data_IF_774244851572
#
_entry.id   IF_774244851572
#
_cell.length_a   1.000
_cell.length_b   1.000
_cell.length_c   1.000
_cell.angle_alpha   90.00
_cell.angle_beta   90.00
_cell.angle_gamma   90.00
#
_symmetry.space_group_name_H-M   'P 1'
#
loop_
_entity.id
_entity.type
_entity.pdbx_description
1 polymer ?
#
# COMPACT_ATOMS: atom_id res chain seq x y z
N UNK A 1 12.74 6.64 12.59
CA UNK A 1 13.85 6.34 13.41
C UNK A 1 14.59 4.81 13.13
N UNK A 2 13.82 3.71 12.86
CA UNK A 2 14.40 2.58 11.33
C UNK A 2 15.13 3.23 10.39
N UNK A 3 14.49 3.87 9.71
CA UNK A 3 15.52 4.10 8.03
C UNK A 3 16.44 5.25 9.05
N UNK A 4 16.74 5.81 9.74
CA UNK A 4 17.90 6.53 10.21
C UNK A 4 19.04 5.57 10.81
N UNK A 5 18.78 4.40 11.17
CA UNK A 5 19.46 3.28 11.35
C UNK A 5 20.05 2.95 10.45
N UNK A 6 19.36 2.11 9.43
CA UNK A 6 19.57 1.64 8.45
C UNK A 6 20.03 2.47 6.84
N UNK A 7 20.76 4.09 7.02
CA UNK A 7 21.21 4.65 6.32
C UNK A 7 20.24 5.13 5.39
N UNK A 8 18.93 4.79 5.22
CA UNK A 8 17.88 5.27 4.18
C UNK A 8 17.83 6.72 3.55
N UNK A 9 17.99 7.43 2.97
CA UNK A 9 17.82 8.58 2.67
C UNK A 9 16.36 9.02 2.00
N UNK A 10 15.96 10.00 2.94
CA UNK A 10 14.47 11.35 2.19
C UNK A 10 14.42 11.26 0.90
N UNK A 11 14.03 10.03 -0.08
CA UNK A 11 13.71 10.67 -1.18
C UNK A 11 12.30 10.20 -1.69
N UNK A 12 11.96 10.79 -2.86
CA UNK A 12 10.37 10.87 -3.58
C UNK A 12 9.84 9.21 -3.43
N UNK A 13 10.88 8.76 -3.61
CA UNK A 13 10.27 6.70 -3.34
C UNK A 13 10.33 6.65 -1.97
N UNK A 14 11.41 7.01 -1.00
CA UNK A 14 11.30 6.37 0.49
C UNK A 14 9.65 6.70 1.12
N UNK A 15 9.71 8.49 0.73
CA UNK A 15 8.44 8.78 1.10
C UNK A 15 7.01 8.45 0.84
N UNK A 16 6.93 8.28 -0.82
CA UNK A 16 6.08 7.25 -1.09
C UNK A 16 5.91 5.88 -0.72
N UNK A 17 6.56 5.48 -0.41
CA UNK A 17 6.75 3.97 0.77
C UNK A 17 6.11 4.34 2.07
N UNK A 18 6.83 4.94 2.86
CA UNK A 18 5.77 5.84 3.83
C UNK A 18 4.79 5.95 3.82
N UNK A 19 4.15 6.74 2.74
CA UNK A 19 2.97 6.93 2.67
C UNK A 19 1.72 5.67 2.53
N UNK A 20 2.04 4.59 1.53
CA UNK A 20 1.76 3.57 1.45
C UNK A 20 1.67 2.49 2.77
N UNK A 21 3.08 2.87 3.81
CA UNK A 21 2.65 2.29 5.22
C UNK A 21 2.01 2.49 6.12
N UNK A 22 1.83 4.16 5.96
CA UNK A 22 0.67 4.35 7.28
C UNK A 22 -0.83 4.63 7.01
N UNK A 23 -1.10 4.07 5.28
CA UNK A 23 -2.23 3.59 4.73
C UNK A 23 -2.56 1.87 5.30
N UNK A 24 -1.88 1.56 5.52
CA UNK A 24 -1.30 -0.40 5.76
C UNK A 24 -1.95 -0.01 7.47
N UNK A 25 -1.35 0.80 7.74
CA UNK A 25 -1.04 0.91 9.44
C UNK A 25 -2.94 0.98 9.85
N UNK A 26 -2.97 1.96 8.94
CA UNK A 26 -4.91 2.55 9.44
C UNK A 26 -5.66 1.00 9.16
N UNK A 27 -5.48 1.04 8.12
CA UNK A 27 -6.23 -0.87 7.56
C UNK A 27 -6.32 -2.14 8.63
N UNK A 28 -4.90 -2.17 9.12
CA UNK A 28 -4.63 -3.54 10.05
C UNK A 28 -5.78 -2.58 11.33
N UNK A 29 -5.27 -1.12 11.80
CA UNK A 29 -6.00 -0.75 13.19
C UNK A 29 -7.39 -0.74 13.25
N UNK A 30 -7.82 -0.42 12.18
CA UNK A 30 -9.47 -0.52 11.92
C UNK A 30 -10.26 -1.89 12.35
N UNK A 31 -9.59 -2.57 11.52
CA UNK A 31 -9.43 -4.43 11.89
C UNK A 31 -9.77 -4.14 13.05
N UNK A 32 -8.93 -4.32 14.07
CA UNK A 32 -9.12 -4.63 14.86
C UNK A 32 -9.51 -3.67 16.21
N UNK A 33 -9.94 -2.79 16.33
CA UNK A 33 -11.24 -1.53 16.23
C UNK A 33 -11.97 -2.16 16.31
N UNK A 34 -13.08 -2.63 14.85
CA UNK A 34 -13.67 -2.87 14.85
C UNK A 34 -14.60 -4.39 15.53
N UNK A 35 -13.40 -5.49 15.26
CA UNK A 35 -13.85 -6.34 16.09
C UNK A 35 -13.72 -6.51 17.44
N UNK A 36 -12.81 -5.61 18.17
CA UNK A 36 -13.12 -4.78 19.66
C UNK A 36 -14.82 -4.30 19.87
N UNK A 37 -15.46 -3.51 18.63
CA UNK A 37 -16.63 -2.56 18.84
C UNK A 37 -17.53 -3.78 19.03
N UNK A 38 -17.20 -4.62 18.20
CA UNK A 38 -18.13 -5.82 17.48
C UNK A 38 -18.46 -6.73 19.09
N UNK A 39 -17.56 -7.30 19.59
CA UNK A 39 -17.54 -7.61 20.73
C UNK A 39 -17.83 -7.02 22.11
N UNK A 40 -17.83 -5.66 21.95
CA UNK A 40 -18.45 -4.82 23.27
C UNK A 40 -20.43 -4.63 22.87
N UNK A 41 -20.46 -4.57 21.57
CA UNK A 41 -21.71 -4.82 21.39
C UNK A 41 -22.67 -6.36 21.91
N UNK A 42 -21.42 -7.14 21.89
CA UNK A 42 -21.72 -8.76 23.06
C UNK A 42 -22.59 -8.57 24.35
N UNK A 43 -22.26 -7.21 24.67
CA UNK A 43 -21.90 -7.03 26.02
C UNK A 43 -20.55 -7.21 27.04
N UNK A 44 -19.54 -8.08 26.46
CA UNK A 44 -17.99 -7.86 26.69
C UNK A 44 -18.02 -6.59 27.60
N UNK A 45 -17.24 -6.64 28.58
CA UNK A 45 -16.56 -5.40 29.21
C UNK A 45 -15.60 -4.98 28.53
N UNK A 46 -15.00 -3.65 28.48
CA UNK A 46 -14.06 -3.21 27.30
C UNK A 46 -12.62 -3.77 27.42
N UNK A 47 -12.22 -3.93 28.53
CA UNK A 47 -10.72 -4.43 28.71
C UNK A 47 -10.67 -5.86 28.41
N UNK A 48 -11.86 -6.91 28.26
CA UNK A 48 -11.59 -8.24 27.89
C UNK A 48 -12.02 -7.93 26.52
N UNK A 49 -12.88 -7.00 25.87
CA UNK A 49 -12.94 -7.09 24.47
C UNK A 49 -11.72 -6.73 24.10
N UNK A 50 -10.76 -5.69 24.46
CA UNK A 50 -10.08 -5.38 23.46
C UNK A 50 -8.55 -6.73 23.31
N UNK A 51 -8.38 -7.24 24.47
CA UNK A 51 -7.42 -8.57 24.45
C UNK A 51 -8.06 -9.47 23.23
N UNK A 52 -9.48 -10.06 23.95
CA UNK A 52 -10.15 -11.25 22.97
C UNK A 52 -10.41 -10.53 21.45
N UNK A 53 -10.65 -9.20 21.00
CA UNK A 53 -10.83 -8.78 19.81
C UNK A 53 -9.36 -8.80 19.24
N UNK A 54 -8.28 -8.15 19.69
CA UNK A 54 -7.09 -8.13 19.55
C UNK A 54 -6.81 -9.57 18.89
N UNK A 55 -6.85 -10.52 19.79
CA UNK A 55 -6.72 -11.88 19.78
C UNK A 55 -7.05 -12.62 18.43
N UNK A 56 -8.38 -12.44 18.16
CA UNK A 56 -8.81 -13.30 17.23
C UNK A 56 -8.58 -12.58 15.76
N UNK A 57 -8.36 -11.87 15.82
CA UNK A 57 -7.85 -10.94 14.38
C UNK A 57 -5.98 -10.98 14.22
N UNK A 58 -5.35 -11.50 15.35
CA UNK A 58 -3.79 -11.23 15.02
C UNK A 58 -3.21 -11.97 13.89
N UNK A 59 -3.76 -13.27 13.89
CA UNK A 59 -3.07 -14.33 13.24
C UNK A 59 -3.81 -13.76 11.73
N UNK A 60 -4.68 -13.29 11.46
CA UNK A 60 -4.55 -12.66 9.64
C UNK A 60 -4.28 -11.87 9.43
N UNK A 61 -3.92 -10.60 10.56
CA UNK A 61 -3.16 -9.17 10.57
C UNK A 61 -1.73 -9.66 10.34
N UNK A 62 -1.23 -10.98 10.88
CA UNK A 62 0.15 -11.18 10.92
C UNK A 62 0.41 -11.70 9.69
N UNK A 63 -0.41 -12.83 9.28
CA UNK A 63 -0.60 -13.23 7.86
C UNK A 63 -0.38 -12.59 6.77
N UNK A 64 -1.62 -11.72 6.43
CA UNK A 64 -1.68 -10.74 5.34
C UNK A 64 -0.17 -9.78 5.77
N UNK A 65 0.11 -8.73 6.73
CA UNK A 65 1.30 -8.15 6.95
C UNK A 65 2.72 -9.09 6.01
N UNK A 66 2.89 -10.36 6.87
CA UNK A 66 3.29 -10.97 6.08
C UNK A 66 3.95 -11.43 4.52
N UNK A 67 2.71 -11.61 4.23
CA UNK A 67 2.61 -11.89 2.83
C UNK A 67 2.92 -10.35 1.89
N UNK A 68 2.78 -9.30 2.58
CA UNK A 68 3.02 -8.58 1.19
C UNK A 68 4.45 -7.96 1.95
N UNK A 69 4.82 -8.38 2.89
CA UNK A 69 6.36 -8.31 3.22
C UNK A 69 6.92 -9.16 2.16
N UNK A 70 6.82 -10.45 1.69
CA UNK A 70 7.09 -11.35 0.62
C UNK A 70 7.47 -10.47 -0.69
N UNK A 71 6.01 -9.88 -0.88
CA UNK A 71 6.03 -9.24 -2.28
C UNK A 71 7.04 -8.09 -2.39
N UNK A 72 7.62 -7.61 -1.18
CA UNK A 72 8.40 -6.48 -1.23
C UNK A 72 9.91 -6.83 -1.82
N UNK A 73 9.90 -8.19 -0.68
CA UNK A 73 11.56 -9.48 -0.64
C UNK A 73 12.56 -9.21 -2.14
N UNK A 74 11.67 -9.54 -3.05
CA UNK A 74 12.48 -9.73 -4.19
C UNK A 74 13.31 -8.76 -4.72
N UNK A 75 12.42 -7.55 -4.46
CA UNK A 75 13.05 -6.16 -4.89
C UNK A 75 14.32 -5.73 -4.52
N UNK A 76 15.04 -6.06 -2.95
CA UNK A 76 16.28 -6.40 -2.44
C UNK A 76 16.96 -6.94 -2.96
N UNK A 77 16.72 -8.42 -3.65
CA UNK A 77 17.44 -9.13 -4.25
C UNK A 77 18.16 -8.60 -6.12
N UNK A 78 17.24 -7.66 -6.78
CA UNK A 78 17.70 -7.08 -7.65
C UNK A 78 18.65 -6.69 -7.90
N UNK A 79 19.25 -6.48 -9.13
CA UNK A 79 20.51 -5.96 -9.34
C UNK A 79 20.35 -4.43 -10.46
N UNK A 80 21.42 -3.87 -10.09
CA UNK A 80 21.84 -2.63 -11.13
C UNK A 80 20.96 -1.23 -10.43
N UNK A 81 20.96 -0.03 -11.32
CA UNK A 81 20.59 0.90 -10.86
C UNK A 81 19.08 0.99 -10.52
N UNK A 82 18.34 -0.17 -11.26
CA UNK A 82 16.89 -0.41 -10.12
C UNK A 82 17.14 -1.03 -8.91
N UNK A 83 17.42 -1.29 -8.62
CA UNK A 83 18.35 -1.94 -6.90
C UNK A 83 18.53 -0.77 -5.90
N UNK A 84 19.08 0.46 -6.87
CA UNK A 84 19.36 1.56 -5.66
C UNK A 84 17.73 2.30 -5.50
N UNK A 85 17.04 2.66 -6.68
CA UNK A 85 15.82 3.11 -6.30
C UNK A 85 15.23 2.83 -5.82
N UNK A 86 14.41 0.93 -6.24
CA UNK A 86 13.79 0.73 -5.16
C UNK A 86 14.17 -0.44 -4.08
N UNK A 87 15.25 -0.01 -3.73
CA UNK A 87 15.74 -0.98 -2.29
C UNK A 87 14.92 0.15 -0.98
N UNK A 88 15.64 1.14 -1.13
CA UNK A 88 15.11 2.52 -0.15
C UNK A 88 13.87 2.56 -0.12
N UNK A 89 12.64 1.93 -1.03
CA UNK A 89 11.22 1.97 -1.04
C UNK A 89 11.24 0.55 -0.57
N UNK A 90 11.31 -0.70 -0.99
CA UNK A 90 11.04 -1.72 -0.30
C UNK A 90 11.56 -2.00 1.26
N UNK A 91 12.50 -1.42 1.52
CA UNK A 91 12.43 -1.28 3.26
C UNK A 91 11.87 -0.19 3.97
N UNK A 92 11.78 0.91 3.67
CA UNK A 92 11.03 1.58 3.91
C UNK A 92 9.12 1.03 4.31
N UNK A 93 8.76 0.74 2.85
CA UNK A 93 7.70 -0.28 3.25
C UNK A 93 8.07 -1.22 4.57
N UNK A 94 8.69 -2.06 4.21
CA UNK A 94 8.81 -3.09 5.23
C UNK A 94 8.70 -2.71 6.77
N UNK A 95 9.37 -2.05 6.92
CA UNK A 95 9.91 -1.50 8.42
C UNK A 95 8.40 -0.70 8.61
N UNK A 96 8.11 0.02 8.10
CA UNK A 96 6.63 1.36 8.53
C UNK A 96 5.64 -0.71 8.76
N UNK A 97 5.56 -1.29 7.74
CA UNK A 97 4.82 -2.84 8.11
C UNK A 97 4.79 -3.54 9.17
N UNK A 98 6.13 -3.86 9.80
CA UNK A 98 6.30 -4.45 11.24
C UNK A 98 5.90 -2.88 11.81
N UNK A 99 6.29 -2.25 12.20
CA UNK A 99 5.70 -0.84 13.23
C UNK A 99 4.70 -1.01 13.06
N UNK A 100 3.51 -0.91 12.11
CA UNK A 100 2.29 -1.10 11.81
C UNK A 100 1.50 -2.03 12.44
N UNK A 101 2.34 -3.25 12.43
CA UNK A 101 1.43 -4.93 13.30
C UNK A 101 2.19 -4.51 14.44
N UNK A 102 2.86 -3.86 15.23
CA UNK A 102 3.03 -4.08 16.66
C UNK A 102 2.22 -2.90 16.89
N UNK A 103 2.19 -1.23 16.54
CA UNK A 103 1.31 -0.97 16.83
C UNK A 103 -0.11 -1.52 16.77
N UNK A 104 -1.00 -2.32 15.73
CA UNK A 104 -2.18 -2.59 15.83
C UNK A 104 -2.40 -3.75 16.56
N UNK A 105 -1.61 -4.74 17.19
CA UNK A 105 -1.75 -5.80 18.20
C UNK A 105 -1.50 -5.06 19.78
N UNK A 106 -0.57 -4.22 20.12
CA UNK A 106 -0.19 -3.52 21.16
C UNK A 106 -1.41 -1.99 21.42
N UNK A 107 -0.53 -0.88 20.53
CA UNK A 107 -1.23 0.46 20.52
C UNK A 107 -2.90 0.48 20.97
N UNK A 108 -3.12 -0.21 19.93
CA UNK A 108 -4.68 -0.05 19.23
C UNK A 108 -5.77 -0.51 20.24
N UNK A 109 -5.21 -2.01 20.57
CA UNK A 109 -6.45 -2.34 21.95
C UNK A 109 -6.14 -2.04 23.47
N UNK A 110 -5.28 -1.37 24.11
CA UNK A 110 -5.07 -0.60 25.08
C UNK A 110 -5.65 0.67 24.42
N UNK A 111 -5.52 1.89 23.05
CA UNK A 111 -6.22 2.84 23.19
C UNK A 111 -7.85 2.48 23.18
N UNK A 112 -8.23 1.22 22.24
CA UNK A 112 -9.47 0.95 22.24
C UNK A 112 -10.26 0.11 23.70
N UNK A 113 -9.66 -0.22 24.62
CA UNK A 113 -9.86 -0.16 25.83
C UNK A 113 -10.19 0.84 26.75
N UNK A 114 -9.97 1.91 26.27
CA UNK A 114 -10.57 2.77 27.28
C UNK A 114 -11.50 3.98 26.66
N UNK A 115 -11.39 4.02 25.40
CA UNK A 115 -12.32 5.13 24.28
C UNK A 115 -13.61 4.04 24.26
N UNK A 116 -13.83 3.05 24.22
CA UNK A 116 -14.71 1.97 23.81
C UNK A 116 -15.62 1.92 25.46
N UNK A 117 -14.96 2.35 26.76
CA UNK A 117 -15.35 2.04 27.68
C UNK A 117 -16.86 3.11 27.94
N UNK A 118 -16.62 4.33 27.54
CA UNK A 118 -17.55 4.88 27.48
C UNK A 118 -19.28 5.14 26.57
N UNK A 119 -18.61 4.40 26.01
CA UNK A 119 -19.36 4.03 24.30
C UNK A 119 -20.65 3.90 24.13
N UNK A 120 -22.15 5.17 24.11
CA UNK A 120 -23.37 4.47 24.04
C UNK A 120 -23.00 3.99 22.23
N UNK A 121 -24.37 2.90 22.01
CA UNK A 121 -24.27 2.89 20.35
C UNK A 121 -25.14 3.92 20.04
N UNK A 122 -24.29 4.55 18.99
CA UNK A 122 -24.50 5.68 18.67
C UNK A 122 -25.25 5.41 17.27
N UNK A 123 -26.39 5.35 16.83
CA UNK A 123 -27.52 4.98 15.60
C UNK A 123 -27.23 5.86 14.65
N UNK A 124 -26.29 5.85 13.40
CA UNK A 124 -26.70 6.63 12.57
C UNK A 124 -27.65 6.68 11.36
N UNK A 125 -28.61 7.08 11.22
CA UNK A 125 -29.67 6.99 10.56
C UNK A 125 -29.44 6.80 9.05
N UNK A 126 -28.35 7.73 8.61
CA UNK A 126 -27.62 7.81 7.37
C UNK A 126 -26.69 6.43 7.22
N UNK A 127 -26.38 5.36 8.04
CA UNK A 127 -25.68 4.73 7.73
C UNK A 127 -26.53 3.61 7.38
N UNK A 128 -27.67 3.37 8.32
CA UNK A 128 -28.14 2.13 8.09
C UNK A 128 -28.84 2.11 7.02
N UNK A 129 -29.30 3.35 6.31
CA UNK A 129 -30.07 3.76 5.22
C UNK A 129 -28.99 3.12 4.19
N UNK A 130 -27.76 3.10 4.03
CA UNK A 130 -26.39 2.81 3.20
C UNK A 130 -26.98 1.28 3.39
N UNK A 131 -26.40 0.50 4.48
CA UNK A 131 -26.33 -0.82 4.72
C UNK A 131 -27.57 -1.73 4.28
N UNK A 132 -28.96 -0.88 4.55
CA UNK A 132 -29.92 -1.85 3.74
C UNK A 132 -29.67 -1.85 2.24
N UNK A 133 -29.10 -0.36 1.41
CA UNK A 133 -29.21 -0.62 0.39
C UNK A 133 -27.93 -1.50 -0.29
N UNK A 134 -26.97 -1.60 0.41
CA UNK A 134 -26.06 -2.78 0.05
C UNK A 134 -26.57 -3.89 0.97
N UNK A 135 -27.05 -4.09 1.50
CA UNK A 135 -28.03 -5.83 1.64
C UNK A 135 -28.64 -6.17 0.59
N UNK A 136 -30.03 -5.57 0.14
CA UNK A 136 -30.34 -5.20 -1.14
C UNK A 136 -29.62 -5.95 -2.12
N UNK A 137 -28.27 -5.02 -2.59
CA UNK A 137 -27.65 -5.21 -3.72
C UNK A 137 -26.71 -6.84 -3.56
N UNK A 138 -26.38 -6.64 -2.36
CA UNK A 138 -25.63 -8.29 -2.22
C UNK A 138 -26.53 -9.28 -1.76
N UNK A 139 -28.10 -9.66 -1.48
CA UNK A 139 -28.74 -10.24 -1.91
C UNK A 139 -28.94 -10.25 -3.47
N UNK A 140 -29.45 -9.50 -4.11
CA UNK A 140 -29.65 -9.46 -5.58
C UNK A 140 -28.59 -10.07 -6.16
N UNK A 141 -27.14 -10.03 -5.80
CA UNK A 141 -25.87 -10.53 -6.73
C UNK A 141 -25.74 -11.87 -5.98
N UNK A 142 -26.13 -12.21 -5.12
CA UNK A 142 -26.43 -13.78 -4.28
C UNK A 142 -27.41 -14.92 -4.97
N UNK A 143 -28.78 -14.24 -5.29
CA UNK A 143 -29.90 -14.32 -5.96
C UNK A 143 -29.50 -14.98 -7.54
N UNK A 144 -28.50 -14.22 -8.29
CA UNK A 144 -28.33 -14.20 -9.20
C UNK A 144 -27.19 -13.94 -9.84
N UNK A 145 -26.43 -15.29 -9.16
CA UNK A 145 -25.06 -15.45 -9.31
C UNK A 145 -24.13 -14.92 -11.22
N UNK A 146 -25.10 -15.64 -11.92
CA UNK A 146 -24.38 -15.21 -13.34
C UNK A 146 -24.06 -13.70 -13.44
N UNK A 147 -24.93 -12.76 -13.19
CA UNK A 147 -24.85 -11.16 -13.44
C UNK A 147 -23.81 -10.60 -13.02
N UNK A 148 -23.44 -10.37 -11.99
CA UNK A 148 -21.99 -10.16 -11.56
C UNK A 148 -20.62 -11.28 -12.17
N UNK A 149 -20.26 -12.12 -12.28
CA UNK A 149 -19.75 -12.97 -12.90
C UNK A 149 -19.35 -12.62 -14.67
N UNK A 150 -20.42 -12.75 -14.81
CA UNK A 150 -20.47 -12.55 -16.62
C UNK A 150 -20.03 -10.75 -16.60
N UNK A 151 -20.27 -9.69 -15.88
CA UNK A 151 -20.22 -8.52 -15.65
C UNK A 151 -18.45 -8.30 -15.24
N UNK A 152 -18.16 -9.14 -14.40
CA UNK A 152 -16.72 -9.42 -14.47
C UNK A 152 -15.99 -9.68 -15.60
N UNK A 153 -16.45 -10.83 -15.99
CA UNK A 153 -15.44 -10.93 -17.05
C UNK A 153 -16.07 -10.60 -18.63
N UNK A 154 -16.72 -9.68 -18.78
CA UNK A 154 -16.70 -8.73 -19.47
C UNK A 154 -15.48 -7.26 -19.33
N UNK A 155 -15.97 -7.25 -18.17
CA UNK A 155 -14.78 -6.02 -18.14
C UNK A 155 -13.80 -6.09 -18.43
N UNK A 156 -13.04 -7.58 -17.48
CA UNK A 156 -11.58 -8.48 -17.85
C UNK A 156 -11.33 -8.57 -18.97
N UNK A 157 -12.41 -8.66 -20.36
CA UNK A 157 -12.53 -8.99 -21.80
C UNK A 157 -11.82 -7.55 -22.30
N UNK A 158 -12.69 -6.53 -21.94
CA UNK A 158 -12.79 -5.21 -22.60
C UNK A 158 -11.19 -4.61 -21.69
N UNK A 159 -10.58 -4.95 -20.48
CA UNK A 159 -9.85 -4.12 -19.95
C UNK A 159 -8.59 -4.88 -20.82
N UNK A 160 -8.64 -6.09 -21.24
CA UNK A 160 -7.34 -6.86 -21.48
C UNK A 160 -7.46 -6.70 -23.19
N UNK A 161 -8.52 -6.29 -23.91
CA UNK A 161 -8.33 -5.89 -25.36
C UNK A 161 -8.09 -4.06 -25.37
N UNK A 162 -8.49 -3.23 -24.44
CA UNK A 162 -7.50 -2.05 -24.51
C UNK A 162 -6.20 -2.33 -24.01
N UNK A 163 -5.52 -2.75 -23.11
CA UNK A 163 -4.42 -3.47 -22.93
C UNK A 163 -3.40 -3.24 -24.60
N UNK A 164 -4.05 -4.67 -25.16
CA UNK A 164 -3.46 -5.13 -26.57
C UNK A 164 -3.38 -3.73 -27.56
N UNK A 165 -4.53 -2.88 -27.21
CA UNK A 165 -4.74 -2.16 -28.44
C UNK A 165 -3.79 -0.74 -28.06
N UNK A 166 -3.56 -0.59 -27.11
CA UNK A 166 -3.00 0.91 -26.57
C UNK A 166 -1.16 0.93 -26.66
N UNK A 167 -0.69 -0.73 -26.78
CA UNK A 167 1.06 -1.00 -26.51
C UNK A 167 0.96 -0.29 -25.13
N UNK A 168 2.08 -1.35 -24.82
CA UNK A 168 2.36 -1.42 -23.49
C UNK A 168 4.18 -0.56 -23.30
N UNK A 169 3.68 1.28 -22.66
CA UNK A 169 4.90 2.01 -22.70
C UNK A 169 5.40 1.57 -21.34
N UNK A 170 6.48 0.94 -21.62
CA UNK A 170 7.13 1.10 -20.02
C UNK A 170 7.80 2.23 -19.34
N UNK A 171 8.10 2.95 -19.89
CA UNK A 171 8.64 3.97 -19.89
C UNK A 171 7.91 4.99 -20.31
N UNK A 172 7.28 5.95 -19.69
CA UNK A 172 7.10 7.17 -20.53
C UNK A 172 8.19 8.13 -20.76
N UNK A 173 7.29 8.59 -22.17
CA UNK A 173 8.65 9.30 -22.34
C UNK A 173 9.11 10.47 -21.84
N UNK A 174 9.25 10.93 -20.83
CA UNK A 174 10.02 11.87 -19.84
C UNK A 174 10.32 12.92 -21.03
N UNK A 175 9.35 13.78 -21.56
CA UNK A 175 9.56 14.81 -22.64
C UNK A 175 10.66 16.03 -21.63
N UNK A 176 11.65 15.54 -21.67
CA UNK A 176 12.62 16.64 -21.21
C UNK A 176 13.36 17.73 -22.55
N UNK A 177 12.83 18.30 -22.56
CA UNK A 177 12.98 19.96 -23.12
C UNK A 177 14.48 20.21 -23.56
N UNK A 178 15.29 18.93 -22.93
CA UNK A 178 16.52 19.18 -23.11
C UNK A 178 17.08 18.31 -24.43
N UNK A 179 17.36 19.41 -25.29
CA UNK A 179 18.06 19.34 -27.20
C UNK A 179 19.37 19.10 -26.57
N UNK A 180 19.44 17.32 -26.43
CA UNK A 180 21.20 16.85 -26.33
C UNK A 180 21.56 17.49 -27.98
N UNK A 181 22.21 17.91 -28.31
CA UNK A 181 23.48 18.29 -29.54
C UNK A 181 25.07 17.33 -29.23
N UNK A 182 24.82 16.00 -29.52
CA UNK A 182 25.73 15.67 -29.71
C UNK A 182 26.74 16.01 -30.71
N UNK A 183 27.80 16.79 -30.29
CA UNK A 183 28.51 17.34 -31.10
C UNK A 183 30.05 15.89 -31.39
N UNK A 184 29.71 15.24 -32.41
CA UNK A 184 30.63 14.09 -32.91
C UNK A 184 31.82 14.93 -33.48
N UNK A 185 32.70 15.36 -32.65
CA UNK A 185 34.17 15.78 -33.17
C UNK A 185 35.19 14.33 -34.15
N UNK A 186 35.52 14.71 -35.09
CA UNK A 186 36.25 13.68 -35.20
C UNK A 186 37.68 13.98 -34.69
N UNK A 187 38.28 12.87 -34.13
CA UNK A 187 39.70 12.63 -33.02
C UNK A 187 40.81 13.11 -33.79
N UNK A 188 40.00 13.31 -35.39
CA UNK A 188 42.00 13.51 -36.06
C UNK A 188 42.24 14.90 -36.42
N UNK A 189 41.09 15.89 -35.69
CA UNK A 189 41.87 17.08 -35.77
C UNK A 189 41.79 17.78 -34.61
N UNK A 190 42.74 17.35 -33.32
CA UNK A 190 42.57 17.95 -31.79
C UNK A 190 43.92 18.37 -31.98
N UNK A 191 44.91 17.55 -32.64
CA UNK A 191 46.43 17.43 -32.21
C UNK A 191 46.99 18.77 -33.48
N UNK A 192 46.15 19.07 -34.69
CA UNK A 192 47.18 20.44 -35.21
C UNK A 192 46.67 21.66 -34.75
N UNK A 193 46.08 21.68 -33.92
CA UNK A 193 45.85 22.81 -33.47
C UNK A 193 46.58 23.44 -31.87
N UNK A 194 47.04 22.22 -31.85
CA UNK A 194 48.46 22.97 -30.67
C UNK A 194 49.35 23.37 -30.59
N UNK A 195 50.09 22.89 -32.23
CA UNK A 195 51.19 23.27 -32.50
C UNK A 195 51.40 24.30 -33.31
N UNK A 196 50.50 25.07 -33.19
CA UNK A 196 50.61 26.36 -34.10
C UNK A 196 50.25 27.76 -33.11
N UNK A 197 50.80 27.74 -31.96
CA UNK A 197 50.60 28.74 -31.21
C UNK A 197 52.28 28.28 -30.14
N UNK A 198 53.18 28.64 -30.67
CA UNK A 198 54.27 28.99 -30.63
C UNK A 198 54.99 30.21 -31.26
#
# INVERSE_FOLDING_TARGET
VMMYFSGITLNILSLSGLGLGVGMLVDNSVVVIENIYRLRGRGIPAPRAAVQGARQVAGAIVSSTLTTVCVFLPMVFTTGMVLELLSDMAWTITFSLLASLIVALTVVPCAGSTVLRKQKEIKHPWFDRFLNGYEKLLRFCLKRKAIPLTLAIVLLAVSVWRIATMGVMLIPDMGSNQLSITVTVPADRSEERRVGKE
#
